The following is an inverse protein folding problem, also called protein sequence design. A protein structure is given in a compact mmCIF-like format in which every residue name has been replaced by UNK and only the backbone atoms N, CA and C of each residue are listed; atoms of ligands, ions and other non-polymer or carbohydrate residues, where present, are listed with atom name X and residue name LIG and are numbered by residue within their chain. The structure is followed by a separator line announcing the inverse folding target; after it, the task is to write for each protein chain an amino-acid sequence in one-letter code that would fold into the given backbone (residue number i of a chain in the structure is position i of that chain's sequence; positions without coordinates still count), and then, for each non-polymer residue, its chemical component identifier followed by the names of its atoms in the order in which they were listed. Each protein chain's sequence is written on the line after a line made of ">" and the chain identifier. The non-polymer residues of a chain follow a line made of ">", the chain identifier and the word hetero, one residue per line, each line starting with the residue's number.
data_IF_186759278378
#
_entry.id   IF_186759278378
#
_cell.length_a   1.000
_cell.length_b   1.000
_cell.length_c   1.000
_cell.angle_alpha   90.00
_cell.angle_beta   90.00
_cell.angle_gamma   90.00
#
_symmetry.space_group_name_H-M   'P 1'
#
loop_
_entity.id
_entity.type
_entity.pdbx_description
1 polymer ?
#
# COMPACT_ATOMS: atom_id res chain seq x y z
N UNK A 1 -3.11 -9.89 17.83
CA UNK A 1 -4.16 -10.47 19.35
C UNK A 1 -5.47 -10.58 18.95
N UNK A 2 -6.25 -11.95 19.50
CA UNK A 2 -7.46 -11.94 18.70
C UNK A 2 -7.94 -11.68 20.54
N UNK A 3 -9.19 -10.42 20.52
CA UNK A 3 -9.72 -10.14 21.22
C UNK A 3 -11.30 -11.01 21.33
N UNK A 4 -11.62 -12.22 21.94
CA UNK A 4 -13.00 -12.90 21.54
C UNK A 4 -13.51 -12.17 23.42
N UNK A 5 -14.32 -11.46 23.12
CA UNK A 5 -14.72 -10.84 24.27
C UNK A 5 -16.36 -11.13 23.96
N UNK A 6 -16.12 -12.43 24.96
CA UNK A 6 -17.85 -12.72 25.30
C UNK A 6 -18.48 -11.96 26.43
N UNK A 7 -19.75 -11.41 26.28
CA UNK A 7 -20.67 -10.72 26.68
C UNK A 7 -20.07 -9.19 26.46
N UNK A 8 -21.39 -7.95 26.51
CA UNK A 8 -21.06 -6.78 26.57
C UNK A 8 -20.24 -5.59 27.28
N UNK A 9 -19.44 -5.78 28.17
CA UNK A 9 -18.49 -5.56 28.88
C UNK A 9 -17.61 -4.54 28.41
N UNK A 10 -16.43 -5.65 27.73
CA UNK A 10 -15.22 -5.08 27.10
C UNK A 10 -15.57 -4.27 25.53
N UNK A 11 -16.86 -4.19 25.17
CA UNK A 11 -16.71 -3.55 24.39
C UNK A 11 -16.59 -2.22 24.88
N UNK A 12 -17.44 -1.19 26.04
CA UNK A 12 -17.02 0.23 26.27
C UNK A 12 -15.59 0.22 26.95
N UNK A 13 -14.98 -0.28 26.95
CA UNK A 13 -13.41 -0.19 27.42
C UNK A 13 -12.64 0.06 26.47
N UNK A 14 -12.93 -0.55 25.28
CA UNK A 14 -12.30 -0.28 24.01
C UNK A 14 -13.15 0.97 22.54
N UNK A 15 -14.38 1.19 22.98
CA UNK A 15 -15.14 2.35 22.53
C UNK A 15 -15.09 4.03 23.10
N UNK A 16 -14.92 3.74 24.56
CA UNK A 16 -14.04 4.90 24.72
C UNK A 16 -13.22 5.90 24.54
N UNK A 17 -12.21 5.01 24.61
CA UNK A 17 -10.57 5.80 24.22
C UNK A 17 -10.62 6.04 22.79
N UNK A 18 -11.33 5.16 21.66
CA UNK A 18 -11.37 5.73 20.55
C UNK A 18 -12.70 6.66 20.50
N UNK A 19 -13.52 6.39 21.05
CA UNK A 19 -14.42 7.75 21.00
C UNK A 19 -13.87 9.38 21.61
N UNK A 20 -12.92 9.23 22.29
CA UNK A 20 -11.97 9.75 22.78
C UNK A 20 -10.87 10.29 21.70
N UNK A 21 -10.14 9.28 21.16
CA UNK A 21 -9.19 9.96 19.93
C UNK A 21 -10.08 10.61 18.84
N UNK A 22 -11.00 10.12 18.41
CA UNK A 22 -11.74 10.77 17.27
C UNK A 22 -12.81 11.35 17.69
N UNK A 23 -12.93 12.31 18.38
CA UNK A 23 -13.91 13.00 18.69
C UNK A 23 -15.25 13.48 17.18
N UNK A 24 -14.96 13.84 16.71
CA UNK A 24 -15.23 13.78 15.38
C UNK A 24 -15.91 13.36 14.60
N UNK A 25 -15.61 11.99 14.79
CA UNK A 25 -16.06 10.80 14.29
C UNK A 25 -17.26 10.13 15.46
N UNK A 26 -17.15 10.11 16.28
CA UNK A 26 -17.49 9.49 17.92
C UNK A 26 -19.52 9.40 17.77
N UNK A 27 -19.88 10.15 16.70
CA UNK A 27 -21.69 9.54 16.53
C UNK A 27 -21.16 8.53 15.65
N UNK A 28 -20.37 8.61 14.32
CA UNK A 28 -20.06 7.79 13.33
C UNK A 28 -20.01 5.97 14.01
N UNK A 29 -19.08 6.30 14.87
CA UNK A 29 -18.48 4.98 15.81
C UNK A 29 -19.92 4.44 16.58
N UNK A 30 -20.29 5.15 17.24
CA UNK A 30 -21.99 5.03 18.37
C UNK A 30 -23.05 4.52 17.14
N UNK A 31 -23.02 5.25 16.34
CA UNK A 31 -23.56 4.46 15.40
C UNK A 31 -23.69 3.06 14.12
N UNK A 32 -22.26 2.73 14.53
CA UNK A 32 -22.13 1.61 13.60
C UNK A 32 -22.54 0.64 14.62
N UNK A 33 -22.17 0.88 15.70
CA UNK A 33 -22.49 -0.10 16.97
C UNK A 33 -23.96 -0.49 17.21
N UNK A 34 -24.49 0.77 17.24
CA UNK A 34 -26.25 0.68 17.33
C UNK A 34 -26.73 -0.34 16.41
N UNK A 35 -26.28 -0.30 14.85
CA UNK A 35 -27.03 -0.50 14.00
C UNK A 35 -26.00 -2.20 13.86
N UNK A 36 -25.13 -2.65 13.88
CA UNK A 36 -24.83 -4.14 13.88
C UNK A 36 -25.34 -4.99 14.70
N UNK A 37 -26.68 -5.64 14.14
CA UNK A 37 -27.26 -6.91 14.45
C UNK A 37 -26.43 -7.78 14.65
N UNK A 38 -25.45 -8.28 14.74
CA UNK A 38 -24.50 -9.01 15.33
C UNK A 38 -23.12 -9.32 15.75
N UNK A 39 -23.18 -7.50 16.23
CA UNK A 39 -21.96 -7.11 16.70
C UNK A 39 -20.78 -6.67 15.57
N UNK A 40 -19.52 -5.63 16.28
CA UNK A 40 -18.86 -5.44 15.75
C UNK A 40 -17.61 -6.34 15.77
N UNK A 41 -16.92 -6.53 14.62
CA UNK A 41 -15.58 -6.83 14.76
C UNK A 41 -14.82 -6.27 14.48
N UNK A 42 -13.13 -5.99 15.55
CA UNK A 42 -12.04 -4.86 15.46
C UNK A 42 -10.69 -6.24 15.04
N UNK A 43 -10.58 -5.73 14.32
CA UNK A 43 -8.79 -6.80 14.17
C UNK A 43 -7.84 -5.57 14.41
N UNK A 44 -6.53 -5.99 15.40
CA UNK A 44 -5.72 -4.74 15.56
C UNK A 44 -4.57 -6.25 15.10
N UNK A 45 -4.34 -5.80 13.84
CA UNK A 45 -2.81 -6.30 12.66
C UNK A 45 -1.79 -5.27 13.15
N UNK A 46 -0.56 -5.79 13.34
CA UNK A 46 0.60 -4.97 13.11
C UNK A 46 1.02 -4.61 11.65
N UNK A 47 0.89 -2.92 11.90
CA UNK A 47 1.39 -3.10 10.19
C UNK A 47 2.90 -3.52 9.49
N UNK A 48 2.68 -3.82 9.04
CA UNK A 48 3.96 -4.53 8.10
C UNK A 48 4.55 -3.96 7.30
N UNK A 49 6.01 -3.69 7.86
CA UNK A 49 7.14 -2.52 7.28
C UNK A 49 7.08 -2.93 5.88
N UNK A 50 6.49 -4.06 5.43
CA UNK A 50 6.68 -4.55 4.26
C UNK A 50 4.92 -4.36 2.88
N UNK A 51 5.33 -4.59 2.13
CA UNK A 51 4.35 -4.97 0.95
C UNK A 51 3.61 -5.92 1.00
N UNK A 52 2.34 -5.93 0.46
CA UNK A 52 1.40 -7.34 0.81
C UNK A 52 2.03 -8.22 -0.36
N UNK A 53 1.62 -9.58 -0.14
CA UNK A 53 2.19 -10.52 -1.19
C UNK A 53 1.14 -10.41 -2.82
N UNK A 54 -0.12 -9.76 -2.45
CA UNK A 54 -0.79 -9.27 -3.44
C UNK A 54 -0.24 -7.85 -4.24
N UNK A 55 0.33 -7.08 -3.69
CA UNK A 55 0.98 -6.28 -4.38
C UNK A 55 2.17 -6.18 -5.02
N UNK A 56 2.96 -6.72 -4.41
CA UNK A 56 4.24 -8.02 -5.43
C UNK A 56 3.74 -8.06 -6.49
N UNK A 57 3.12 -9.26 -6.37
CA UNK A 57 2.53 -10.02 -7.23
C UNK A 57 2.30 -9.11 -8.43
N UNK A 58 0.97 -8.45 -8.30
CA UNK A 58 0.54 -7.38 -9.17
C UNK A 58 1.30 -6.43 -10.02
N UNK A 59 2.35 -5.88 -9.02
CA UNK A 59 3.36 -5.28 -9.86
C UNK A 59 4.29 -5.73 -10.32
N UNK A 60 4.79 -7.26 -10.10
CA UNK A 60 6.20 -7.62 -10.92
C UNK A 60 5.35 -8.50 -12.18
N UNK A 61 3.76 -8.42 -12.16
CA UNK A 61 3.51 -9.01 -13.15
C UNK A 61 3.46 -7.92 -14.44
N UNK A 62 2.76 -6.77 -13.67
CA UNK A 62 2.34 -5.56 -15.03
C UNK A 62 3.86 -5.00 -15.46
N UNK A 63 4.55 -4.82 -14.67
CA UNK A 63 6.01 -4.27 -14.52
C UNK A 63 6.79 -5.15 -15.81
N UNK A 64 6.80 -6.51 -15.46
CA UNK A 64 7.27 -7.16 -16.30
C UNK A 64 6.99 -7.05 -18.05
N UNK A 65 5.14 -7.05 -17.83
CA UNK A 65 4.45 -6.81 -19.81
C UNK A 65 4.92 -5.63 -19.83
N UNK A 66 4.89 -5.11 -19.28
CA UNK A 66 5.23 -3.44 -19.54
C UNK A 66 6.61 -2.92 -19.97
N UNK A 67 7.78 -3.40 -19.28
CA UNK A 67 8.77 -3.93 -19.68
C UNK A 67 9.30 -4.12 -20.86
N UNK A 68 8.13 -5.24 -21.01
CA UNK A 68 8.44 -6.07 -22.50
C UNK A 68 7.64 -4.59 -23.81
N UNK A 69 6.93 -4.38 -23.68
CA UNK A 69 6.20 -3.49 -24.26
C UNK A 69 6.80 -2.11 -24.91
N UNK A 70 7.53 -1.11 -23.79
CA UNK A 70 8.80 -0.34 -24.15
C UNK A 70 10.16 -0.78 -24.53
N UNK A 71 10.75 -2.32 -24.60
CA UNK A 71 11.81 -2.97 -25.26
C UNK A 71 12.80 -2.65 -23.97
N UNK A 72 12.27 -2.60 -22.52
CA UNK A 72 13.27 -2.72 -21.40
C UNK A 72 13.39 -4.23 -20.91
N UNK A 73 14.42 -4.64 -20.26
CA UNK A 73 14.15 -5.90 -19.07
C UNK A 73 13.37 -5.43 -17.78
N UNK A 74 12.33 -6.23 -17.15
CA UNK A 74 11.70 -6.10 -15.66
C UNK A 74 12.27 -5.35 -14.89
N UNK A 75 14.52 -5.62 -14.35
CA UNK A 75 14.86 -4.94 -13.82
C UNK A 75 15.40 -3.26 -14.44
N UNK A 76 15.55 -2.76 -15.56
CA UNK A 76 15.92 -1.97 -16.05
C UNK A 76 14.36 -1.11 -15.49
N UNK A 77 13.08 -1.75 -15.92
CA UNK A 77 12.18 -0.89 -15.83
C UNK A 77 11.49 -0.43 -14.14
N UNK A 78 11.96 -1.67 -13.76
CA UNK A 78 12.04 -1.50 -12.14
C UNK A 78 12.79 -0.20 -11.27
N UNK A 79 13.91 -0.10 -11.82
CA UNK A 79 14.91 0.87 -11.89
C UNK A 79 14.06 2.16 -12.39
N UNK A 80 13.63 2.52 -13.34
CA UNK A 80 12.94 3.35 -13.90
C UNK A 80 11.89 4.00 -13.28
N UNK A 81 11.18 2.83 -12.81
CA UNK A 81 9.92 3.22 -11.90
C UNK A 81 10.27 3.72 -10.25
N UNK A 82 11.28 2.61 -9.97
CA UNK A 82 11.94 3.66 -8.57
C UNK A 82 12.27 4.80 -8.76
N UNK A 83 13.05 5.39 -9.39
CA UNK A 83 13.17 6.56 -10.14
C UNK A 83 12.26 7.50 -10.25
N UNK A 84 11.21 7.20 -10.52
CA UNK A 84 10.14 8.06 -10.62
C UNK A 84 9.41 8.38 -10.01
N UNK A 85 8.65 6.99 -8.80
CA UNK A 85 8.46 7.19 -7.43
C UNK A 85 9.02 7.80 -6.21
N UNK A 86 9.98 7.68 -6.27
CA UNK A 86 10.81 8.05 -5.31
C UNK A 86 12.10 8.83 -5.27
N UNK A 87 12.65 9.32 -6.51
CA UNK A 87 13.19 10.16 -7.08
C UNK A 87 14.76 9.36 -7.08
N UNK A 88 15.46 9.98 -7.31
CA UNK A 88 16.95 9.69 -7.88
C UNK A 88 17.90 10.43 -7.86
N UNK A 89 19.04 9.82 -7.49
CA UNK A 89 20.52 10.53 -7.27
C UNK A 89 21.31 10.23 -7.91
N UNK A 90 22.74 10.88 -8.38
CA UNK A 90 23.42 10.75 -9.21
C UNK A 90 25.06 10.24 -8.64
N UNK A 91 25.78 9.49 -8.97
CA UNK A 91 26.56 8.86 -7.89
C UNK A 91 27.45 8.92 -9.14
N UNK A 92 29.02 9.60 -8.56
CA UNK A 92 30.24 9.46 -9.22
C UNK A 92 30.97 8.04 -8.63
N UNK A 93 31.11 7.22 -9.93
CA UNK A 93 31.98 5.73 -9.81
C UNK A 93 32.86 5.94 -10.58
N UNK A 94 33.98 4.80 -10.08
CA UNK A 94 34.86 4.32 -11.24
C UNK A 94 34.72 4.08 -12.28
N UNK A 95 33.48 3.87 -12.83
CA UNK A 95 32.78 3.29 -14.51
C UNK A 95 32.29 4.62 -15.11
N UNK A 96 32.10 5.66 -14.17
CA UNK A 96 31.34 6.93 -14.35
C UNK A 96 30.06 7.15 -13.52
N UNK A 97 29.46 8.18 -14.24
CA UNK A 97 28.29 8.50 -13.47
C UNK A 97 27.08 7.75 -13.13
N UNK A 98 26.41 7.03 -12.12
CA UNK A 98 25.56 6.68 -12.30
C UNK A 98 23.99 6.88 -11.46
N UNK A 99 23.12 7.03 -12.12
CA UNK A 99 21.91 7.24 -11.42
C UNK A 99 21.47 6.23 -10.82
N UNK A 100 20.83 6.05 -8.99
CA UNK A 100 20.27 5.46 -8.50
C UNK A 100 19.27 6.03 -8.13
N UNK A 101 17.86 5.08 -7.30
CA UNK A 101 16.77 5.66 -6.98
C UNK A 101 17.44 5.94 -5.41
N UNK A 102 16.47 6.88 -4.92
CA UNK A 102 16.71 7.44 -3.27
C UNK A 102 16.24 6.22 -2.23
N UNK A 103 14.96 5.20 -2.83
CA UNK A 103 14.50 4.56 -2.02
C UNK A 103 14.45 2.91 -2.83
N UNK A 104 14.24 1.60 -2.34
CA UNK A 104 14.24 0.60 -2.75
C UNK A 104 13.11 -0.06 -2.53
N UNK A 105 12.16 -0.98 -3.33
CA UNK A 105 11.27 -1.48 -3.05
C UNK A 105 10.74 -2.40 -1.95
N UNK A 106 12.29 -2.91 -1.36
CA UNK A 106 12.11 -3.70 -0.49
C UNK A 106 12.34 -2.98 1.14
N UNK A 107 12.89 -1.54 1.45
CA UNK A 107 12.76 -0.38 2.23
C UNK A 107 11.14 -0.10 2.31
N UNK A 108 10.44 0.13 1.26
CA UNK A 108 9.06 0.57 1.41
C UNK A 108 7.42 -0.22 2.05
N UNK A 109 7.06 0.69 3.18
CA UNK A 109 5.85 0.08 3.88
C UNK A 109 4.87 -0.37 2.46
N UNK A 110 3.66 -0.53 3.35
CA UNK A 110 2.49 -0.82 1.81
C UNK A 110 1.66 0.10 0.98
N UNK A 111 2.01 1.42 1.98
CA UNK A 111 1.78 2.64 1.32
C UNK A 111 2.58 3.41 0.40
N UNK A 112 3.79 3.29 0.64
CA UNK A 112 5.04 3.25 0.16
C UNK A 112 4.90 2.63 -1.33
N UNK A 113 4.59 1.41 -1.21
CA UNK A 113 4.37 0.48 -2.04
C UNK A 113 3.66 0.49 -3.35
N UNK A 114 1.50 1.09 -2.75
CA UNK A 114 1.09 1.57 -3.25
C UNK A 114 1.69 2.96 -4.46
N UNK A 115 2.21 3.74 -3.82
CA UNK A 115 2.45 4.65 -4.80
C UNK A 115 3.52 4.63 -5.97
N UNK A 116 4.59 3.01 -5.49
CA UNK A 116 5.24 2.52 -6.80
C UNK A 116 4.03 2.36 -7.98
N UNK A 117 3.02 1.10 -7.78
CA UNK A 117 2.27 1.13 -7.90
C UNK A 117 1.47 1.38 -9.53
N UNK A 118 1.05 3.20 -8.38
CA UNK A 118 -0.13 4.13 -9.02
C UNK A 118 1.34 4.65 -10.25
N UNK A 119 2.40 4.60 -10.04
CA UNK A 119 3.58 5.20 -11.11
C UNK A 119 3.67 4.49 -11.76
N UNK A 120 3.57 3.27 -11.67
CA UNK A 120 3.35 1.91 -12.78
C UNK A 120 2.48 2.20 -13.94
N UNK A 121 1.04 2.57 -13.28
CA UNK A 121 -0.35 2.72 -14.07
C UNK A 121 0.14 4.17 -14.68
N UNK A 122 0.32 4.94 -14.37
CA UNK A 122 0.73 6.83 -14.92
C UNK A 122 1.12 6.30 -16.02
N UNK A 123 2.60 6.05 -15.85
CA UNK A 123 4.12 5.42 -16.86
C UNK A 123 3.40 5.08 -17.55
N UNK A 124 2.47 3.93 -17.39
CA UNK A 124 2.14 3.02 -18.73
C UNK A 124 0.69 3.71 -19.38
N UNK A 125 -0.03 4.23 -18.81
CA UNK A 125 -1.05 4.93 -19.39
C UNK A 125 -0.12 6.25 -20.50
N UNK A 126 0.60 7.09 -20.13
CA UNK A 126 1.36 8.05 -20.68
C UNK A 126 2.00 7.31 -21.97
N UNK A 127 1.82 5.99 -22.01
CA UNK A 127 2.77 5.04 -23.16
C UNK A 127 1.82 4.03 -24.04
N UNK A 128 0.27 4.49 -23.97
CA UNK A 128 -0.55 3.73 -24.28
C UNK A 128 -1.07 2.07 -23.78
N UNK A 129 -0.22 2.12 -23.10
CA UNK A 129 -0.54 0.63 -22.34
C UNK A 129 -1.03 0.79 -21.54
N UNK A 130 -2.42 -0.31 -21.40
CA UNK A 130 -3.40 -0.35 -20.48
C UNK A 130 -2.86 -1.48 -19.32
N UNK A 131 -2.65 -1.09 -17.99
CA UNK A 131 -2.26 -1.70 -16.74
C UNK A 131 -3.56 -1.22 -16.08
N UNK A 132 -4.30 -2.95 -15.69
CA UNK A 132 -6.05 -2.46 -15.10
C UNK A 132 -5.36 -2.12 -13.91
N UNK A 133 -6.50 -1.22 -13.20
CA UNK A 133 -6.31 -0.88 -11.88
C UNK A 133 -6.39 -2.08 -10.48
N UNK A 134 -4.98 -1.70 -9.87
CA UNK A 134 -5.27 -2.88 -8.61
C UNK A 134 -6.58 -3.18 -8.07
N UNK A 135 -7.18 -4.27 -8.54
CA UNK A 135 -8.62 -4.17 -7.97
C UNK A 135 -8.36 -4.13 -6.26
N UNK A 136 -9.55 -3.18 -6.05
CA UNK A 136 -9.70 -2.34 -4.52
C UNK A 136 -8.99 -3.51 -3.68
N UNK A 137 -7.35 -3.84 -3.22
CA UNK A 137 -7.16 -4.53 -2.91
C UNK A 137 -7.12 -4.03 -1.08
N UNK A 138 -8.57 -4.28 -0.68
CA UNK A 138 -9.60 -3.87 0.26
C UNK A 138 -8.60 -4.49 1.43
N UNK A 139 -7.82 -3.20 1.87
CA UNK A 139 -7.23 -3.19 3.24
C UNK A 139 -8.57 -2.87 4.20
N UNK A 140 -9.14 -4.17 4.40
CA UNK A 140 -10.60 -4.58 5.12
C UNK A 140 -9.59 -3.23 6.42
N UNK A 141 -9.99 -1.97 6.75
CA UNK A 141 -9.42 -0.95 7.46
C UNK A 141 -10.07 -1.46 8.87
#
# INVERSE_FOLDING_TARGET
>A
MKFELEENSGVVEILLPLCNLFPERSLELMNLCLKSKRGVHIEVKSIKKSRTSMQERYYRKWCGEFAKFVGMTHDEMHEELLCRAFGSESIETSMGDIRRPLKRSSEVGVVEYSSLIEMLIFTAAELDFYVPPAERMVVNE
#
